data_IF_361065874375
#
_entry.id   IF_361065874375
#
_cell.length_a   1.000
_cell.length_b   1.000
_cell.length_c   1.000
_cell.angle_alpha   90.00
_cell.angle_beta   90.00
_cell.angle_gamma   90.00
#
_symmetry.space_group_name_H-M   'P 1'
#
loop_
_entity.id
_entity.type
_entity.pdbx_description
1 polymer ?
#
# COMPACT_ATOMS: atom_id res chain seq x y z
N UNK A 1 -7.66 -20.96 28.02
CA UNK A 1 -6.78 -20.29 26.82
C UNK A 1 -6.55 -18.84 26.12
N UNK A 2 -5.70 -18.66 25.81
CA UNK A 2 -5.74 -17.00 25.63
C UNK A 2 -6.30 -16.45 24.43
N UNK A 3 -7.19 -16.15 23.82
CA UNK A 3 -7.44 -15.52 23.07
C UNK A 3 -7.19 -14.06 22.64
N UNK A 4 -5.91 -13.97 22.58
CA UNK A 4 -5.46 -12.66 22.21
C UNK A 4 -6.02 -12.03 20.54
N UNK A 5 -6.94 -11.84 20.35
CA UNK A 5 -7.89 -10.74 19.13
C UNK A 5 -7.03 -9.72 19.29
N UNK A 6 -5.27 -10.05 19.74
CA UNK A 6 -4.51 -8.61 19.04
C UNK A 6 -4.67 -7.56 17.91
N UNK A 7 -6.15 -6.79 17.74
CA UNK A 7 -5.81 -6.06 16.56
C UNK A 7 -4.28 -5.37 15.59
N UNK A 8 -4.16 -5.57 14.82
CA UNK A 8 -3.29 -5.29 14.53
C UNK A 8 -2.94 -3.88 14.49
N UNK A 9 -1.53 -3.64 15.10
CA UNK A 9 -1.32 -2.13 15.41
C UNK A 9 -0.73 -1.40 14.28
N UNK A 10 -1.17 -0.01 14.46
CA UNK A 10 -0.46 1.27 13.25
C UNK A 10 0.63 1.32 13.27
N UNK A 11 1.77 0.64 12.32
CA UNK A 11 2.69 0.76 12.87
C UNK A 11 3.31 2.46 12.25
N UNK A 12 4.56 3.06 12.88
CA UNK A 12 5.11 4.40 12.29
C UNK A 12 6.32 4.82 12.03
N UNK A 13 6.61 4.69 11.35
CA UNK A 13 8.18 5.12 10.73
C UNK A 13 8.62 6.34 9.48
N UNK A 14 9.82 6.76 9.70
CA UNK A 14 10.45 7.58 8.77
C UNK A 14 10.54 7.01 7.24
N UNK A 15 10.14 8.11 6.64
CA UNK A 15 10.61 7.45 4.93
C UNK A 15 12.09 7.04 4.53
N UNK A 16 13.05 6.97 5.56
CA UNK A 16 14.17 6.47 5.58
C UNK A 16 14.20 4.94 5.82
N UNK A 17 14.05 4.98 6.91
CA UNK A 17 13.35 3.54 7.71
C UNK A 17 12.78 3.06 6.85
N UNK A 18 11.24 3.11 6.22
CA UNK A 18 10.75 2.77 5.24
C UNK A 18 11.43 2.17 3.82
N UNK A 19 12.54 3.05 3.37
CA UNK A 19 12.99 2.67 2.10
C UNK A 19 14.44 1.73 2.55
N UNK A 20 14.80 1.44 3.63
CA UNK A 20 15.74 0.95 4.53
C UNK A 20 15.38 -0.82 4.18
N UNK A 21 13.76 -0.76 4.64
CA UNK A 21 12.98 -2.01 5.06
C UNK A 21 12.48 -2.45 3.69
N UNK A 22 12.21 -1.06 2.78
CA UNK A 22 11.86 -2.03 1.39
C UNK A 22 13.06 -3.03 0.49
N UNK A 23 14.68 -2.12 0.72
CA UNK A 23 15.91 -2.69 0.15
C UNK A 23 16.08 -3.42 0.42
N UNK A 24 15.95 -3.81 2.13
CA UNK A 24 16.22 -5.36 2.69
C UNK A 24 15.17 -6.39 2.70
N UNK A 25 13.82 -6.54 2.19
CA UNK A 25 12.95 -7.13 2.03
C UNK A 25 13.58 -7.25 0.15
N UNK A 26 13.20 -6.44 -0.59
CA UNK A 26 13.11 -6.37 -1.75
C UNK A 26 14.58 -5.93 -2.84
N UNK A 27 15.38 -5.65 -2.27
CA UNK A 27 16.93 -4.89 -2.88
C UNK A 27 16.67 -3.63 -3.21
N UNK A 28 17.65 -3.48 -4.11
CA UNK A 28 17.36 -1.60 -4.40
C UNK A 28 16.54 -1.50 -5.45
N UNK A 29 16.39 -2.17 -6.32
CA UNK A 29 15.68 -2.16 -7.73
C UNK A 29 13.57 -1.97 -7.00
N UNK A 30 13.11 -0.65 -6.85
CA UNK A 30 12.13 -0.11 -5.88
C UNK A 30 11.03 -0.87 -7.17
N UNK A 31 11.14 -1.02 -8.69
CA UNK A 31 10.28 -1.56 -9.36
C UNK A 31 9.94 -3.00 -8.95
N UNK A 32 10.67 -3.73 -8.13
CA UNK A 32 10.26 -5.20 -7.63
C UNK A 32 9.76 -5.25 -6.53
N UNK A 33 9.71 -4.39 -5.31
CA UNK A 33 9.09 -3.94 -4.21
C UNK A 33 7.66 -3.98 -4.19
N UNK A 34 7.33 -5.19 -2.99
CA UNK A 34 6.13 -5.70 -2.96
C UNK A 34 5.06 -4.77 -1.86
N UNK A 35 3.56 -4.72 -2.36
CA UNK A 35 3.02 -3.92 -0.86
C UNK A 35 1.67 -4.41 -0.95
N UNK A 36 0.93 -4.94 0.33
CA UNK A 36 -0.17 -5.47 0.24
C UNK A 36 -1.08 -4.38 0.13
N UNK A 37 -2.16 -4.41 -0.06
CA UNK A 37 -3.64 -3.82 0.03
C UNK A 37 -4.05 -3.52 1.08
N UNK A 38 -4.32 -2.63 1.76
CA UNK A 38 -4.78 -2.96 3.19
C UNK A 38 -6.29 -3.41 3.02
N UNK A 39 -6.82 -2.87 2.18
CA UNK A 39 -8.69 -3.43 2.15
C UNK A 39 -8.98 -4.84 1.51
N UNK A 40 -8.28 -5.15 0.29
CA UNK A 40 -8.53 -6.81 0.15
C UNK A 40 -7.32 -7.56 0.03
N UNK A 41 -6.02 -7.31 0.33
CA UNK A 41 -4.92 -8.00 0.98
C UNK A 41 -4.28 -8.27 -0.73
N UNK A 42 -4.39 -7.77 -2.00
CA UNK A 42 -3.98 -8.46 -2.97
C UNK A 42 -2.62 -7.27 -3.15
N UNK A 43 -1.88 -8.39 -3.29
CA UNK A 43 0.01 -7.98 -3.36
C UNK A 43 0.35 -7.46 -4.64
N UNK A 44 0.56 -6.21 -4.58
CA UNK A 44 1.20 -5.37 -5.88
C UNK A 44 2.54 -5.00 -5.57
N UNK A 45 3.06 -4.31 -7.08
CA UNK A 45 4.41 -3.85 -7.52
C UNK A 45 4.56 -2.88 -8.06
N UNK A 46 5.42 -1.91 -8.30
CA UNK A 46 5.40 -0.54 -8.79
C UNK A 46 5.46 -1.12 -10.64
N UNK A 47 6.54 -2.06 -10.70
CA UNK A 47 6.56 -2.95 -12.46
C UNK A 47 4.89 -2.88 -12.97
N UNK A 48 3.91 -3.28 -11.74
CA UNK A 48 2.73 -3.18 -12.95
C UNK A 48 2.06 -2.04 -12.77
N UNK A 49 2.12 -1.50 -12.29
CA UNK A 49 1.50 0.04 -12.61
C UNK A 49 1.77 0.68 -13.90
N UNK A 50 3.08 0.26 -14.44
CA UNK A 50 3.53 0.98 -15.72
C UNK A 50 2.61 0.02 -16.61
N UNK A 51 1.87 -0.80 -16.43
CA UNK A 51 0.92 -1.63 -17.14
C UNK A 51 -0.36 -0.82 -17.37
N UNK A 52 -0.37 0.61 -17.17
CA UNK A 52 -1.49 1.12 -16.69
C UNK A 52 -1.47 2.54 -16.72
N UNK A 53 -0.50 2.76 -17.75
CA UNK A 53 0.24 4.34 -17.50
C UNK A 53 -0.89 5.18 -18.34
N UNK A 54 -1.16 4.89 -18.97
CA UNK A 54 -2.37 5.41 -19.85
C UNK A 54 -3.64 5.66 -19.45
N UNK A 55 -3.77 5.20 -17.93
CA UNK A 55 -4.69 5.62 -17.42
C UNK A 55 -4.54 6.37 -16.04
N UNK A 56 -3.35 6.64 -16.51
CA UNK A 56 -2.78 7.92 -15.40
C UNK A 56 -1.84 7.07 -14.26
N UNK A 57 -1.50 5.78 -14.19
CA UNK A 57 -1.20 5.25 -13.30
C UNK A 57 0.46 5.73 -13.27
N UNK A 58 1.06 6.16 -11.79
CA UNK A 58 2.25 6.19 -11.67
C UNK A 58 3.13 4.85 -10.59
N UNK A 59 4.51 4.44 -10.61
CA UNK A 59 4.73 3.88 -10.49
C UNK A 59 4.95 3.77 -8.98
N UNK A 60 4.96 4.91 -8.49
CA UNK A 60 4.43 5.19 -6.46
C UNK A 60 3.34 4.88 -5.67
N UNK A 61 2.00 4.67 -7.28
CA UNK A 61 0.59 4.44 -7.07
C UNK A 61 0.48 3.42 -6.03
N UNK A 62 1.56 2.24 -6.29
CA UNK A 62 1.86 0.92 -5.98
C UNK A 62 1.58 0.68 -4.38
N UNK A 63 2.19 1.59 -3.29
CA UNK A 63 1.98 1.85 -2.14
C UNK A 63 1.06 2.49 -1.77
N UNK A 64 0.23 3.34 -2.45
CA UNK A 64 -0.85 4.30 -2.28
C UNK A 64 -2.47 3.86 -2.46
N UNK A 65 -2.71 2.85 -3.95
CA UNK A 65 -3.47 2.65 -4.31
C UNK A 65 -3.61 1.62 -4.55
N UNK A 66 -4.64 0.37 -4.56
CA UNK A 66 -5.12 -0.79 -5.29
C UNK A 66 -5.06 -1.04 -6.75
N UNK A 67 -4.02 -1.70 -7.05
CA UNK A 67 -3.89 -1.91 -8.31
C UNK A 67 -5.33 -2.10 -9.17
N UNK A 68 -6.40 -2.96 -9.25
CA UNK A 68 -7.49 -2.66 -9.45
C UNK A 68 -8.00 -1.49 -10.06
N UNK A 69 -8.14 -0.29 -9.06
CA UNK A 69 -8.35 0.66 -9.66
C UNK A 69 -7.70 1.00 -10.78
N UNK A 70 -7.35 0.80 -11.99
CA UNK A 70 -6.77 1.16 -12.97
C UNK A 70 -7.35 -0.12 -14.23
N UNK A 71 -7.44 -1.33 -13.39
CA UNK A 71 -8.20 -2.14 -14.59
C UNK A 71 -9.06 -1.67 -15.01
N UNK A 72 -9.76 -2.41 -16.03
CA UNK A 72 -10.81 -1.20 -16.94
C UNK A 72 -12.02 -1.25 -16.51
N UNK A 73 -12.91 -0.44 -17.14
CA UNK A 73 -14.19 -0.16 -16.72
C UNK A 73 -15.21 -1.48 -17.23
N UNK A 74 -14.78 -2.61 -17.70
CA UNK A 74 -15.71 -3.64 -18.37
C UNK A 74 -16.34 -4.25 -17.18
N UNK A 75 -16.23 -3.87 -15.87
CA UNK A 75 -17.04 -4.83 -14.66
C UNK A 75 -16.90 -3.94 -13.27
N UNK A 76 -17.91 -3.06 -12.56
CA UNK A 76 -17.78 -2.84 -11.61
C UNK A 76 -18.20 -3.77 -10.34
N UNK A 77 -18.15 -5.03 -10.80
CA UNK A 77 -18.42 -5.99 -10.02
C UNK A 77 -17.06 -6.54 -9.54
N UNK A 78 -16.40 -6.29 -8.38
CA UNK A 78 -15.64 -7.08 -7.77
C UNK A 78 -14.37 -6.37 -7.54
N UNK A 79 -13.96 -5.26 -7.87
CA UNK A 79 -12.63 -4.25 -7.85
C UNK A 79 -12.54 -3.64 -6.60
N UNK A 80 -11.40 -3.47 -5.59
CA UNK A 80 -10.71 -2.80 -4.88
C UNK A 80 -10.46 -1.23 -5.44
N UNK A 81 -10.91 -0.65 -4.99
CA UNK A 81 -10.74 1.32 -5.38
C UNK A 81 -9.87 1.97 -4.37
N UNK A 82 -9.42 1.37 -3.02
CA UNK A 82 -8.68 1.74 -1.88
C UNK A 82 -8.18 2.50 -2.57
N UNK A 83 -7.77 3.71 -1.90
CA UNK A 83 -6.57 3.81 -1.60
C UNK A 83 -6.26 5.41 -0.21
N UNK A 84 -4.86 5.52 0.23
CA UNK A 84 -4.21 6.34 1.35
C UNK A 84 -4.24 7.84 1.22
N UNK A 85 -4.74 8.10 -0.71
CA UNK A 85 -4.38 9.22 -0.64
C UNK A 85 -5.30 10.27 -1.30
N UNK A 86 -7.13 9.45 -1.05
CA UNK A 86 -8.32 9.97 -1.29
C UNK A 86 -9.38 9.64 -0.19
N UNK A 87 -10.44 9.89 -0.97
CA UNK A 87 -11.65 9.84 0.43
C UNK A 87 -12.02 8.53 0.92
N UNK A 88 -11.04 7.54 0.62
CA UNK A 88 -11.30 5.80 1.41
C UNK A 88 -10.28 5.93 2.57
N UNK A 89 -9.55 7.13 2.84
CA UNK A 89 -8.39 7.39 3.56
C UNK A 89 -8.73 6.94 5.05
N UNK A 90 -10.50 7.19 5.73
CA UNK A 90 -10.63 6.47 6.56
C UNK A 90 -11.65 4.77 6.45
N UNK A 91 -11.92 4.14 5.30
CA UNK A 91 -12.10 3.26 5.33
C UNK A 91 -11.70 2.00 6.25
N UNK A 92 -12.54 0.90 6.89
CA UNK A 92 -12.40 0.21 7.76
C UNK A 92 -11.13 -1.43 6.53
N UNK A 93 -10.25 -1.30 7.20
CA UNK A 93 -9.21 -2.22 6.57
C UNK A 93 -8.62 -3.46 6.95
N UNK A 94 -8.25 -4.42 6.16
CA UNK A 94 -8.35 -5.55 7.12
C UNK A 94 -6.81 -5.77 7.93
N UNK A 95 -5.93 -5.06 7.18
CA UNK A 95 -4.53 -4.39 8.18
C UNK A 95 -4.59 -2.66 7.93
N UNK A 96 -3.62 -2.59 9.36
CA UNK A 96 -3.81 -0.97 9.42
C UNK A 96 -2.63 -0.32 8.14
N UNK A 97 -2.75 0.44 6.88
CA UNK A 97 -1.89 1.14 6.60
C UNK A 97 -0.99 1.61 7.63
N UNK A 98 0.85 1.69 6.89
CA UNK A 98 1.83 2.44 7.68
C UNK A 98 1.44 4.02 7.44
N UNK A 99 2.20 4.69 8.90
CA UNK A 99 2.41 5.94 8.51
C UNK A 99 3.83 6.60 8.76
N UNK A 100 3.93 7.02 7.33
CA UNK A 100 5.32 7.68 7.13
C UNK A 100 5.35 9.35 7.98
N UNK A 101 6.36 8.94 9.14
CA UNK A 101 6.36 10.69 9.64
C UNK A 101 7.35 11.46 8.35
N UNK A 102 6.76 12.27 7.58
CA UNK A 102 7.71 12.94 6.91
C UNK A 102 8.13 14.48 8.25
N UNK A 103 9.35 15.18 7.59
CA UNK A 103 9.56 16.02 8.01
C UNK A 103 8.55 17.20 9.10
N UNK A 104 8.82 17.48 9.99
CA UNK A 104 7.66 18.36 10.72
C UNK A 104 6.39 17.26 11.51
N UNK A 105 5.64 17.64 11.33
CA UNK A 105 3.68 17.52 11.52
C UNK A 105 3.39 16.55 10.17
N UNK A 106 3.94 16.71 8.87
CA UNK A 106 3.25 15.72 7.71
C UNK A 106 3.43 14.42 8.25
N UNK A 107 2.36 13.85 8.16
CA UNK A 107 2.29 12.33 8.23
C UNK A 107 1.39 11.59 6.67
N UNK A 108 1.75 10.90 5.81
CA UNK A 108 1.19 10.14 5.18
C UNK A 108 1.18 8.37 5.25
N UNK A 109 -0.38 7.96 5.08
CA UNK A 109 -0.48 6.67 4.95
C UNK A 109 -0.07 5.83 3.62
N UNK A 110 0.70 4.61 4.03
CA UNK A 110 1.12 3.75 2.05
C UNK A 110 1.07 3.01 3.11
N UNK A 111 0.98 1.69 2.01
CA UNK A 111 0.71 0.41 2.22
C UNK A 111 1.73 -0.20 2.92
N UNK A 112 1.99 -1.64 3.45
CA UNK A 112 2.34 -2.21 3.91
C UNK A 112 3.39 -3.12 2.94
N UNK A 113 4.85 -3.42 3.63
CA UNK A 113 5.28 -4.36 2.68
C UNK A 113 4.48 -5.44 2.60
N UNK A 114 4.79 -6.27 0.85
CA UNK A 114 4.46 -8.20 1.48
C UNK A 114 5.29 -8.88 2.14
N UNK A 115 5.05 -9.41 3.04
CA UNK A 115 6.13 -10.56 3.97
C UNK A 115 5.87 -10.14 5.33
N UNK A 116 5.62 -8.89 5.77
CA UNK A 116 4.86 -8.13 6.89
C UNK A 116 3.70 -8.48 7.66
N UNK A 117 2.99 -9.24 6.82
CA UNK A 117 1.35 -9.04 6.93
C UNK A 117 1.05 -10.72 7.36
#
# INVERSE_FOLDING_TARGET
MINSKQGKRTREMTPVEWEHKGEQLFGKDRKKWKFVCPKCGKVQSPKEFLAHKEKGAKPDDAYLKCVTRFEGADSNQGRCLYSTDGVDVGAQTRNPPIILKLNGNRRIRVFDFAGEC
#
